data_IF_568925242841
#
_entry.id   IF_568925242841
#
_cell.length_a   1.000
_cell.length_b   1.000
_cell.length_c   1.000
_cell.angle_alpha   90.00
_cell.angle_beta   90.00
_cell.angle_gamma   90.00
#
_symmetry.space_group_name_H-M   'P 1'
#
loop_
_entity.id
_entity.type
_entity.pdbx_description
1 polymer ?
#
# COMPACT_ATOMS: atom_id res chain seq x y z
N UNK A 1 45.41 8.16 -19.37
CA UNK A 1 44.83 9.29 -19.49
C UNK A 1 43.37 9.05 -19.29
N UNK A 2 42.87 8.92 -18.12
CA UNK A 2 41.43 8.81 -17.91
C UNK A 2 40.58 9.95 -18.76
N UNK A 3 39.75 9.32 -19.09
CA UNK A 3 38.68 9.77 -20.38
C UNK A 3 37.67 11.08 -19.12
N UNK A 4 37.77 12.18 -19.77
CA UNK A 4 37.06 13.42 -18.96
C UNK A 4 35.77 12.68 -18.56
N UNK A 5 34.82 11.90 -19.44
CA UNK A 5 33.51 11.11 -19.18
C UNK A 5 33.51 10.45 -17.67
N UNK A 6 34.48 9.63 -17.79
CA UNK A 6 34.48 8.99 -16.51
C UNK A 6 35.17 9.45 -15.14
N UNK A 7 36.09 10.31 -15.13
CA UNK A 7 35.62 11.57 -14.56
C UNK A 7 34.67 11.94 -13.68
N UNK A 8 33.42 12.53 -14.87
CA UNK A 8 32.39 13.23 -14.36
C UNK A 8 31.50 12.01 -13.70
N UNK A 9 31.45 10.98 -14.23
CA UNK A 9 30.83 9.68 -13.94
C UNK A 9 30.78 9.72 -12.24
N UNK A 10 32.24 9.56 -11.87
CA UNK A 10 32.75 9.71 -10.96
C UNK A 10 32.26 10.23 -9.77
N UNK A 11 32.64 11.66 -10.20
CA UNK A 11 32.46 13.08 -9.00
C UNK A 11 30.66 12.97 -9.16
N UNK A 12 30.48 12.33 -10.10
CA UNK A 12 28.35 12.19 -9.90
C UNK A 12 28.03 11.16 -8.85
N UNK A 13 28.41 10.11 -8.59
CA UNK A 13 28.15 9.33 -8.04
C UNK A 13 28.58 9.60 -6.82
N UNK A 14 30.16 9.98 -6.74
CA UNK A 14 30.15 10.53 -5.65
C UNK A 14 29.27 11.58 -4.25
N UNK A 15 28.79 12.40 -5.37
CA UNK A 15 28.15 13.39 -5.07
C UNK A 15 25.78 12.55 -4.68
N UNK A 16 26.16 12.10 -5.26
CA UNK A 16 24.72 11.22 -4.83
C UNK A 16 25.32 10.20 -3.69
N UNK A 17 25.94 9.67 -3.28
CA UNK A 17 26.10 9.05 -1.93
C UNK A 17 26.62 9.72 -0.60
N UNK A 18 26.97 11.25 -0.81
CA UNK A 18 26.84 11.82 -0.19
C UNK A 18 25.16 12.79 0.09
N UNK A 19 24.51 12.37 -0.27
CA UNK A 19 23.09 13.02 -0.53
C UNK A 19 22.00 12.43 -0.11
N UNK A 20 22.22 10.95 0.51
CA UNK A 20 21.38 9.90 1.36
C UNK A 20 20.97 10.51 2.87
N UNK A 21 21.27 11.60 3.18
CA UNK A 21 21.06 12.23 4.53
C UNK A 21 19.19 12.77 3.97
N UNK A 22 17.79 12.14 4.17
CA UNK A 22 16.71 13.16 4.12
C UNK A 22 16.83 14.39 5.19
N UNK A 23 17.31 15.25 4.75
CA UNK A 23 17.06 16.56 5.62
C UNK A 23 15.45 16.97 5.34
N UNK A 24 14.59 16.52 6.16
CA UNK A 24 13.16 16.82 6.68
C UNK A 24 13.70 18.79 7.04
N UNK A 25 13.32 19.69 6.60
CA UNK A 25 12.95 21.33 6.26
C UNK A 25 11.08 21.56 6.63
N UNK A 26 11.35 21.04 7.94
CA UNK A 26 9.62 22.02 8.62
C UNK A 26 9.79 23.37 8.10
N UNK A 27 9.10 23.70 6.91
CA UNK A 27 8.98 25.08 7.05
C UNK A 27 7.57 25.37 7.81
N UNK A 28 8.32 26.27 8.72
CA UNK A 28 7.50 27.05 10.16
C UNK A 28 6.56 28.19 9.17
N UNK A 29 4.80 28.30 9.21
CA UNK A 29 4.42 29.60 8.43
C UNK A 29 4.77 30.50 9.37
N UNK A 30 5.65 31.25 8.77
CA UNK A 30 5.96 32.78 9.10
C UNK A 30 5.29 33.86 8.69
N UNK A 31 4.48 35.06 9.61
CA UNK A 31 4.10 35.75 9.17
C UNK A 31 4.48 37.52 8.76
N UNK A 32 4.79 37.55 8.26
CA UNK A 32 5.39 38.85 8.09
C UNK A 32 4.35 40.00 8.12
N UNK A 33 4.03 41.33 8.88
CA UNK A 33 3.69 42.31 9.54
C UNK A 33 4.32 43.06 8.88
N UNK A 34 4.25 44.01 7.74
CA UNK A 34 4.62 45.72 7.50
C UNK A 34 3.84 46.87 8.02
N UNK A 35 5.05 47.54 8.84
CA UNK A 35 4.57 48.85 8.66
C UNK A 35 5.37 49.74 7.89
N UNK A 36 4.96 51.40 7.66
CA UNK A 36 5.49 52.14 7.02
C UNK A 36 7.19 52.06 7.19
N UNK A 37 7.65 51.74 8.54
CA UNK A 37 9.14 52.06 8.73
C UNK A 37 9.52 50.85 9.90
N UNK A 38 8.85 49.42 10.02
CA UNK A 38 9.00 48.15 10.54
C UNK A 38 8.69 46.85 10.16
N UNK A 39 9.35 45.54 9.78
CA UNK A 39 8.84 44.71 9.71
C UNK A 39 9.04 43.90 10.87
N UNK A 40 7.79 43.62 11.28
CA UNK A 40 7.98 42.41 12.29
C UNK A 40 7.80 40.87 11.73
N UNK A 41 8.37 40.02 12.19
CA UNK A 41 8.16 38.55 11.89
C UNK A 41 7.71 37.79 13.13
N UNK A 42 6.73 37.59 12.55
CA UNK A 42 5.79 36.35 13.93
C UNK A 42 6.06 35.15 13.39
N UNK A 43 6.41 34.22 14.10
CA UNK A 43 6.69 32.72 13.89
C UNK A 43 4.94 32.28 14.34
N UNK A 44 4.31 31.69 13.28
CA UNK A 44 3.14 30.78 13.55
C UNK A 44 2.90 29.27 14.24
N UNK A 45 3.40 29.43 15.73
CA UNK A 45 2.91 28.24 16.05
C UNK A 45 2.08 27.04 15.92
N UNK A 46 1.81 26.31 15.34
CA UNK A 46 0.53 25.68 14.76
C UNK A 46 0.20 25.35 15.79
N UNK A 47 -1.06 25.81 16.84
CA UNK A 47 -1.53 25.05 17.96
C UNK A 47 -2.40 24.29 17.17
N UNK A 48 -2.15 22.49 17.47
CA UNK A 48 -2.55 21.69 16.90
C UNK A 48 -3.78 22.28 17.85
N UNK A 49 -5.22 22.27 16.89
CA UNK A 49 -6.56 22.07 17.03
C UNK A 49 -7.20 20.98 18.36
N UNK A 50 -7.63 21.42 19.03
CA UNK A 50 -7.99 20.35 20.04
C UNK A 50 -8.69 19.13 19.51
N UNK A 51 -9.22 19.08 18.62
CA UNK A 51 -9.49 17.87 17.62
C UNK A 51 -8.08 17.19 16.99
N UNK A 52 -7.30 17.81 16.60
CA UNK A 52 -5.83 17.24 15.94
C UNK A 52 -4.83 16.88 17.37
N UNK A 53 -5.24 17.25 18.70
CA UNK A 53 -4.72 16.85 20.30
C UNK A 53 -5.08 15.69 20.66
N UNK A 54 -6.24 15.66 20.25
CA UNK A 54 -7.41 14.35 20.23
C UNK A 54 -7.02 13.35 18.96
N UNK A 55 -6.59 13.54 18.03
CA UNK A 55 -6.29 12.33 16.97
C UNK A 55 -5.07 11.91 17.59
N UNK A 56 -4.06 12.63 18.36
CA UNK A 56 -2.73 12.40 18.55
C UNK A 56 -2.73 11.44 19.91
N UNK A 57 -4.16 11.87 20.82
CA UNK A 57 -4.19 10.79 22.11
C UNK A 57 -4.90 10.04 21.78
N UNK A 58 -5.55 9.34 20.86
CA UNK A 58 -6.26 8.30 20.93
C UNK A 58 -5.02 6.78 20.14
N UNK A 59 -5.30 5.68 21.39
CA UNK A 59 -4.45 4.60 20.85
C UNK A 59 -4.37 4.20 19.36
N UNK A 60 -4.20 4.85 18.56
CA UNK A 60 -4.20 4.40 17.09
C UNK A 60 -2.34 4.56 16.71
N UNK A 61 -1.67 5.04 17.13
CA UNK A 61 -0.60 5.04 17.12
C UNK A 61 0.34 3.56 16.98
N UNK A 62 0.21 2.26 17.79
CA UNK A 62 0.61 1.32 17.64
C UNK A 62 0.12 0.41 16.29
N UNK A 63 -1.47 0.09 16.24
CA UNK A 63 -1.69 -0.61 14.70
C UNK A 63 -1.45 0.35 13.62
N UNK A 64 -1.08 1.53 13.37
CA UNK A 64 -1.15 2.11 12.05
C UNK A 64 0.20 2.10 11.89
N UNK A 65 1.53 1.84 13.20
CA UNK A 65 3.07 1.54 12.90
C UNK A 65 3.03 -0.02 12.40
N UNK A 66 2.64 -0.64 12.29
CA UNK A 66 2.73 -2.52 12.35
C UNK A 66 1.86 -2.29 11.02
N UNK A 67 0.96 -1.19 10.19
CA UNK A 67 0.05 -1.70 9.11
C UNK A 67 1.01 -0.60 7.95
N UNK A 68 1.85 0.20 8.37
CA UNK A 68 2.61 0.77 7.70
C UNK A 68 4.35 -0.14 7.15
N UNK A 69 4.42 -1.05 8.64
CA UNK A 69 5.53 -1.54 8.29
C UNK A 69 4.94 -3.26 7.60
N UNK A 70 3.83 -3.38 7.23
CA UNK A 70 3.34 -4.59 6.54
C UNK A 70 3.65 -4.12 5.10
N UNK A 71 3.00 -3.06 5.25
CA UNK A 71 2.87 -2.19 3.75
C UNK A 71 4.30 -1.95 3.12
N UNK A 72 5.57 -1.44 3.76
CA UNK A 72 6.84 -1.98 3.35
C UNK A 72 7.14 -3.07 2.93
N UNK A 73 7.29 -4.02 3.92
CA UNK A 73 7.50 -5.88 3.56
C UNK A 73 7.06 -6.09 2.49
N UNK A 74 5.90 -5.87 1.91
CA UNK A 74 5.02 -6.23 0.78
C UNK A 74 6.00 -5.51 -0.26
N UNK A 75 6.52 -4.50 0.13
CA UNK A 75 7.06 -4.14 -1.62
C UNK A 75 8.82 -4.10 -1.60
N UNK A 76 9.38 -5.06 -0.83
CA UNK A 76 10.58 -5.45 -0.63
C UNK A 76 10.22 -6.57 -1.76
N UNK A 77 11.52 -6.46 -2.47
CA UNK A 77 12.29 -7.55 -3.97
C UNK A 77 11.60 -8.83 -3.90
N UNK A 78 11.49 -9.16 -4.47
CA UNK A 78 10.87 -10.76 -4.66
C UNK A 78 11.85 -11.42 -4.92
N UNK A 79 11.67 -12.43 -4.70
CA UNK A 79 10.93 -13.51 -3.44
C UNK A 79 11.39 -13.22 -2.12
N UNK A 80 10.58 -12.95 -1.43
CA UNK A 80 10.64 -12.01 0.40
C UNK A 80 10.30 -13.44 0.57
N UNK A 81 11.66 -13.72 1.79
CA UNK A 81 10.59 -14.79 3.14
C UNK A 81 9.84 -14.37 4.15
N UNK A 82 9.61 -13.13 3.93
CA UNK A 82 8.17 -12.52 4.66
C UNK A 82 6.73 -13.58 4.24
N UNK A 83 7.02 -13.10 3.13
CA UNK A 83 5.43 -14.40 2.55
C UNK A 83 4.88 -15.28 3.21
N UNK A 84 6.54 -15.88 3.31
CA UNK A 84 6.54 -17.37 3.92
C UNK A 84 6.63 -17.64 5.23
N UNK A 85 6.32 -16.64 6.40
CA UNK A 85 6.75 -16.71 7.63
C UNK A 85 5.65 -16.90 8.53
N UNK A 86 5.34 -17.42 9.27
CA UNK A 86 4.30 -18.08 10.49
C UNK A 86 3.73 -16.56 10.90
N UNK A 87 4.73 -15.74 11.16
CA UNK A 87 3.72 -14.16 11.08
C UNK A 87 3.08 -13.53 10.43
N UNK A 88 3.23 -13.82 8.95
CA UNK A 88 3.11 -13.12 7.91
C UNK A 88 1.14 -14.07 7.85
N UNK A 89 1.22 -14.87 8.43
CA UNK A 89 0.15 -15.69 8.16
C UNK A 89 -0.86 -15.43 9.42
N UNK A 90 -0.79 -14.79 10.52
CA UNK A 90 -1.14 -14.62 11.48
C UNK A 90 -1.31 -13.11 10.82
N UNK A 91 -1.27 -12.26 10.60
CA UNK A 91 -1.18 -10.85 10.13
C UNK A 91 -1.94 -10.90 9.59
N UNK A 92 -2.02 -11.47 7.80
CA UNK A 92 -3.08 -11.90 6.77
C UNK A 92 -4.21 -11.93 7.71
N UNK A 93 -4.54 -13.08 8.24
CA UNK A 93 -5.57 -13.66 9.02
C UNK A 93 -6.45 -12.37 9.24
N UNK A 94 -6.13 -11.67 10.06
CA UNK A 94 -6.25 -10.28 10.87
C UNK A 94 -6.78 -9.34 10.38
N UNK A 95 -6.30 -9.67 9.21
CA UNK A 95 -6.31 -8.30 7.97
C UNK A 95 -7.42 -8.86 7.24
N UNK A 96 -7.50 -10.59 6.75
CA UNK A 96 -9.00 -10.75 5.99
C UNK A 96 -10.22 -10.51 7.06
N UNK A 97 -9.88 -10.70 8.37
CA UNK A 97 -11.05 -10.60 9.16
C UNK A 97 -11.46 -9.15 9.58
N UNK A 98 -10.06 -7.94 9.25
CA UNK A 98 -10.93 -6.71 9.30
C UNK A 98 -11.57 -5.87 7.98
N UNK A 99 -11.21 -6.60 7.05
CA UNK A 99 -11.47 -6.34 5.35
C UNK A 99 -13.10 -7.18 5.17
N UNK A 100 -13.46 -7.92 6.15
CA UNK A 100 -15.06 -8.50 5.70
C UNK A 100 -16.02 -7.37 6.50
N UNK A 101 -15.39 -6.33 7.86
CA UNK A 101 -15.87 -5.76 8.30
C UNK A 101 -16.05 -4.37 7.48
N UNK A 102 -14.88 -3.96 6.78
CA UNK A 102 -14.96 -2.87 6.22
C UNK A 102 -15.84 -2.97 4.88
N UNK A 103 -15.51 -4.20 4.15
CA UNK A 103 -16.11 -4.19 2.82
C UNK A 103 -17.87 -4.72 2.85
N UNK A 104 -18.42 -5.30 4.37
CA UNK A 104 -19.32 -5.68 4.65
C UNK A 104 -20.16 -4.16 5.00
N UNK A 105 -19.85 -2.74 5.41
CA UNK A 105 -20.52 -1.16 5.66
C UNK A 105 -20.09 -0.87 3.82
N UNK A 106 -19.54 -1.00 3.14
CA UNK A 106 -19.41 -0.38 2.05
C UNK A 106 -20.29 -0.39 0.80
N UNK A 107 -21.11 0.31 0.23
CA UNK A 107 -22.35 -0.09 -0.86
C UNK A 107 -21.55 -1.07 -1.94
N UNK A 108 -22.77 -1.54 -2.53
CA UNK A 108 -22.43 -2.57 -3.50
C UNK A 108 -22.07 -1.28 -4.64
N UNK A 109 -22.66 -0.55 -4.88
CA UNK A 109 -22.52 1.05 -5.63
C UNK A 109 -22.21 1.83 -5.15
N UNK A 110 -21.10 2.22 -5.31
CA UNK A 110 -19.93 2.99 -5.17
C UNK A 110 -20.31 4.94 -5.61
N UNK A 111 -20.43 5.58 -5.05
CA UNK A 111 -20.15 6.81 -5.34
C UNK A 111 -18.94 7.97 -4.92
N UNK A 112 -18.62 7.81 -6.26
CA UNK A 112 -16.94 8.62 -5.59
C UNK A 112 -16.82 9.88 -6.50
N UNK A 113 -16.41 10.91 -5.52
CA UNK A 113 -15.65 11.91 -5.90
C UNK A 113 -14.64 11.94 -6.88
N UNK A 114 -14.31 12.59 -7.86
CA UNK A 114 -13.31 13.35 -8.66
C UNK A 114 -12.11 14.25 -7.54
N UNK A 115 -11.22 14.24 -7.60
CA UNK A 115 -10.05 13.12 -8.78
C UNK A 115 -9.67 11.89 -8.33
N UNK A 116 -9.86 11.17 -9.18
CA UNK A 116 -9.82 9.73 -9.01
C UNK A 116 -8.78 8.76 -9.93
N UNK A 117 -8.22 8.08 -9.64
CA UNK A 117 -7.44 6.94 -9.91
C UNK A 117 -7.89 5.52 -10.30
N UNK A 118 -7.53 5.13 -11.65
CA UNK A 118 -8.80 3.85 -12.06
C UNK A 118 -7.56 2.96 -12.16
N UNK A 119 -7.77 1.38 -11.42
CA UNK A 119 -6.63 0.80 -11.90
C UNK A 119 -7.41 -0.65 -12.54
N UNK A 120 -7.08 -0.91 -13.64
CA UNK A 120 -7.64 -2.22 -14.53
C UNK A 120 -6.93 -3.39 -13.39
N UNK A 121 -6.99 -4.80 -14.64
CA UNK A 121 -6.51 -6.21 -14.04
C UNK A 121 -5.29 -5.80 -13.66
N UNK A 122 -5.01 -6.79 -12.39
CA UNK A 122 -3.11 -6.85 -12.31
C UNK A 122 -3.03 -8.06 -12.48
N UNK A 123 -3.98 -9.20 -12.56
CA UNK A 123 -3.83 -10.48 -12.66
C UNK A 123 -2.01 -11.31 -11.99
N UNK A 124 -1.94 -10.89 -11.16
CA UNK A 124 -0.93 -11.18 -10.19
C UNK A 124 0.60 -10.75 -10.62
N UNK A 125 0.76 -9.38 -10.99
CA UNK A 125 1.81 -9.00 -12.10
C UNK A 125 2.10 -8.02 -10.64
N UNK A 126 2.94 -8.52 -10.23
CA UNK A 126 3.87 -7.23 -9.14
C UNK A 126 4.39 -6.49 -9.58
N UNK A 127 4.86 -6.03 -10.59
CA UNK A 127 6.23 -5.59 -11.55
C UNK A 127 5.10 -4.58 -12.52
N UNK A 128 3.94 -4.91 -12.23
CA UNK A 128 2.93 -3.45 -12.29
C UNK A 128 2.22 -2.59 -11.12
N UNK A 129 1.92 -3.55 -10.29
CA UNK A 129 2.07 -3.05 -9.14
C UNK A 129 3.36 -1.84 -9.00
N UNK A 130 4.56 -2.30 -8.60
CA UNK A 130 5.26 -1.57 -8.34
C UNK A 130 5.78 -0.24 -9.48
N UNK A 131 5.23 -0.46 -10.47
CA UNK A 131 5.21 0.61 -11.45
C UNK A 131 4.29 1.99 -11.31
N UNK A 132 3.14 1.52 -11.10
CA UNK A 132 1.80 2.48 -10.40
C UNK A 132 2.40 2.93 -8.93
N UNK A 133 3.01 2.37 -7.94
CA UNK A 133 3.21 2.46 -7.10
C UNK A 133 4.97 3.90 -7.44
N UNK A 134 5.40 3.72 -7.90
CA UNK A 134 6.75 4.41 -8.26
C UNK A 134 5.95 5.65 -8.43
N UNK A 135 5.35 5.40 -9.83
CA UNK A 135 4.77 6.04 -11.02
C UNK A 135 3.66 8.02 -9.78
N UNK A 136 2.76 7.07 -9.44
CA UNK A 136 1.54 7.50 -9.23
C UNK A 136 1.15 8.04 -7.91
N UNK A 137 2.60 7.25 -6.94
CA UNK A 137 2.10 7.38 -5.26
C UNK A 137 3.33 7.10 -4.39
N UNK A 138 5.03 7.66 -5.07
CA UNK A 138 5.90 7.70 -4.66
C UNK A 138 6.45 8.06 -3.16
N UNK A 139 5.70 8.69 -2.91
CA UNK A 139 5.27 8.78 -1.66
C UNK A 139 4.44 8.67 -0.72
N UNK A 140 3.65 7.66 -0.85
CA UNK A 140 2.63 6.70 -0.32
C UNK A 140 1.20 7.10 -0.60
N UNK A 141 0.19 6.26 -0.65
CA UNK A 141 -1.45 6.49 -1.34
C UNK A 141 -1.85 7.41 -0.37
N UNK A 142 -1.80 7.86 1.04
CA UNK A 142 -2.14 8.61 2.05
C UNK A 142 -1.47 9.91 2.01
N UNK A 143 -0.64 10.55 1.45
CA UNK A 143 -0.17 11.39 0.23
C UNK A 143 -0.62 11.93 -0.79
N UNK A 144 -0.86 11.22 -1.98
CA UNK A 144 -1.46 11.40 -3.12
C UNK A 144 -2.73 12.02 -2.99
N UNK A 145 -3.24 13.47 -3.80
CA UNK A 145 -4.39 13.54 -3.98
C UNK A 145 -5.49 12.56 -4.65
N UNK A 146 -6.53 12.45 -3.81
CA UNK A 146 -7.69 11.93 -4.84
C UNK A 146 -7.82 10.15 -4.03
N UNK A 147 -9.11 9.47 -4.86
CA UNK A 147 -9.21 8.40 -4.59
C UNK A 147 -8.35 7.59 -5.69
N UNK A 148 -8.31 6.31 -5.16
CA UNK A 148 -8.01 5.00 -5.69
C UNK A 148 -8.74 3.75 -6.09
N UNK A 149 -9.55 3.89 -7.02
CA UNK A 149 -10.21 2.61 -7.47
C UNK A 149 -9.94 1.36 -8.13
N UNK A 150 -9.37 0.41 -7.79
CA UNK A 150 -9.43 -0.72 -8.33
C UNK A 150 -10.30 -2.11 -8.88
N UNK A 151 -10.36 -1.86 -10.25
CA UNK A 151 -11.36 -2.42 -10.57
C UNK A 151 -11.78 -3.87 -10.30
N UNK A 152 -10.85 -4.66 -9.93
CA UNK A 152 -10.81 -5.96 -9.99
C UNK A 152 -9.86 -6.83 -10.27
N UNK A 153 -9.68 -8.42 -10.67
CA UNK A 153 -8.66 -9.29 -11.03
C UNK A 153 -7.83 -9.24 -10.89
N UNK A 154 -7.23 -8.94 -9.63
CA UNK A 154 -5.93 -8.70 -8.60
C UNK A 154 -5.52 -10.15 -9.03
N UNK A 155 -5.90 -11.56 -9.10
CA UNK A 155 -5.47 -12.88 -8.84
C UNK A 155 -5.38 -13.64 -10.48
N UNK A 156 -5.00 -14.76 -10.26
CA UNK A 156 -4.90 -15.39 -11.27
C UNK A 156 -3.74 -15.21 -12.27
N UNK A 157 -2.96 -16.13 -13.25
CA UNK A 157 -2.21 -15.85 -14.28
C UNK A 157 -0.86 -15.83 -13.66
N UNK A 158 -0.61 -14.51 -12.49
CA UNK A 158 0.53 -14.25 -12.09
C UNK A 158 0.92 -14.91 -10.96
N UNK A 159 2.61 -15.12 -11.05
CA UNK A 159 3.65 -15.97 -9.81
C UNK A 159 3.22 -14.92 -8.31
N UNK A 160 2.47 -13.83 -8.34
CA UNK A 160 2.54 -13.12 -7.18
C UNK A 160 1.31 -12.98 -6.57
N UNK A 161 0.09 -13.43 -6.65
CA UNK A 161 -1.59 -12.97 -6.05
C UNK A 161 -1.65 -12.96 -5.07
N UNK A 162 -0.97 -13.74 -4.00
CA UNK A 162 -0.83 -13.34 -2.51
C UNK A 162 -0.16 -12.21 -2.46
N UNK A 163 1.05 -11.39 -2.51
CA UNK A 163 1.87 -10.72 -2.84
C UNK A 163 0.64 -9.18 -2.75
N UNK A 164 -0.34 -9.18 -4.07
CA UNK A 164 -0.77 -8.25 -4.40
C UNK A 164 -1.90 -8.15 -3.44
N UNK A 165 -2.18 -9.05 -3.52
CA UNK A 165 -4.14 -8.90 -2.18
C UNK A 165 -3.68 -8.57 -1.07
N UNK A 166 -2.66 -9.17 -0.57
CA UNK A 166 -1.99 -8.62 0.99
C UNK A 166 -1.80 -7.35 0.84
N UNK A 167 -0.90 -6.36 -0.50
CA UNK A 167 -0.42 -5.07 -0.18
C UNK A 167 -1.79 -4.32 -0.68
N UNK A 168 -2.83 -4.94 -1.86
CA UNK A 168 -4.38 -4.04 -1.77
C UNK A 168 -4.99 -3.66 -0.71
N UNK A 169 -5.13 -5.17 0.26
CA UNK A 169 -5.83 -5.36 1.57
C UNK A 169 -5.00 -4.64 2.51
N UNK A 170 -3.86 -4.48 2.74
CA UNK A 170 -3.89 -3.21 3.90
C UNK A 170 -3.46 -2.11 3.58
N UNK A 171 -3.56 -1.90 2.10
CA UNK A 171 -3.91 -0.08 1.52
C UNK A 171 -5.15 0.16 1.91
N UNK A 172 -6.06 -0.51 1.64
CA UNK A 172 -7.94 -0.43 2.07
C UNK A 172 -7.88 -0.70 3.47
N UNK A 173 -7.39 -1.38 4.65
CA UNK A 173 -7.40 -0.99 5.90
C UNK A 173 -7.07 0.04 6.79
N UNK A 174 -5.98 0.51 5.80
CA UNK A 174 -5.62 1.58 6.54
C UNK A 174 -6.06 3.31 6.21
N UNK A 175 -6.90 3.04 5.07
CA UNK A 175 -7.27 4.09 3.90
C UNK A 175 -8.58 4.17 3.40
N UNK A 176 -9.79 3.27 3.89
CA UNK A 176 -10.87 3.00 3.83
C UNK A 176 -11.47 4.26 2.92
N UNK A 177 -11.44 5.26 2.86
CA UNK A 177 -12.01 6.22 2.58
C UNK A 177 -11.48 7.12 1.26
N UNK A 178 -10.17 5.81 0.78
CA UNK A 178 -9.23 6.48 0.07
C UNK A 178 -9.20 5.30 -1.07
N UNK A 179 -9.02 4.24 -0.46
CA UNK A 179 -8.95 3.01 -1.85
C UNK A 179 -10.29 2.59 -1.67
N UNK A 180 -10.52 1.86 -2.88
CA UNK A 180 -11.81 1.36 -3.27
C UNK A 180 -11.34 0.00 -4.29
N UNK A 181 -11.90 -1.35 -3.41
CA UNK A 181 -11.55 -2.26 -4.11
C UNK A 181 -13.15 -2.96 -4.78
N UNK A 182 -13.16 -3.02 -6.18
CA UNK A 182 -14.02 -3.46 -6.69
C UNK A 182 -14.16 -5.15 -6.76
N UNK A 183 -14.98 -5.97 -6.98
CA UNK A 183 -14.98 -7.64 -7.44
C UNK A 183 -14.77 -7.78 -8.63
N UNK A 184 -13.81 -8.44 -9.04
CA UNK A 184 -13.40 -9.05 -10.53
C UNK A 184 -13.68 -10.25 -10.61
N UNK A 185 -14.15 -11.01 -11.50
CA UNK A 185 -14.33 -12.47 -12.26
C UNK A 185 -13.73 -13.24 -11.40
N UNK A 186 -12.05 -13.13 -11.55
CA UNK A 186 -11.36 -13.91 -10.50
C UNK A 186 -11.14 -13.81 -9.44
N UNK A 187 -12.10 -13.00 -8.70
CA UNK A 187 -12.19 -12.98 -7.07
C UNK A 187 -13.28 -14.03 -6.60
N UNK A 188 -13.87 -14.78 -7.33
CA UNK A 188 -15.13 -15.99 -7.53
C UNK A 188 -14.41 -17.53 -6.93
N UNK A 189 -14.91 -17.81 -5.65
CA UNK A 189 -14.71 -19.55 -5.29
C UNK A 189 -14.44 -20.25 -6.62
N UNK A 190 -15.53 -20.25 -7.31
CA UNK A 190 -15.13 -20.94 -8.74
C UNK A 190 -14.21 -20.96 -9.56
N UNK A 191 -13.73 -19.65 -9.47
CA UNK A 191 -12.88 -19.69 -10.46
C UNK A 191 -11.36 -19.92 -10.02
N UNK A 192 -11.01 -19.48 -8.53
CA UNK A 192 -9.75 -19.58 -7.78
C UNK A 192 -9.51 -20.89 -7.31
N UNK A 193 -10.47 -21.79 -7.38
CA UNK A 193 -10.70 -23.17 -7.17
C UNK A 193 -10.75 -24.11 -8.36
N UNK A 194 -10.89 -23.75 -9.29
CA UNK A 194 -10.80 -24.63 -10.41
C UNK A 194 -9.15 -24.96 -10.57
N UNK A 195 -8.73 -26.26 -9.88
CA UNK A 195 -7.61 -26.39 -10.61
C UNK A 195 -7.31 -27.41 -11.84
N UNK A 196 -8.69 -27.49 -12.49
CA UNK A 196 -9.17 -28.33 -13.96
C UNK A 196 -8.19 -27.41 -15.08
N UNK A 197 -8.00 -25.82 -15.35
CA UNK A 197 -7.93 -25.68 -16.12
C UNK A 197 -6.35 -24.65 -16.13
N UNK A 198 -6.09 -24.52 -14.89
CA UNK A 198 -4.66 -23.92 -14.48
C UNK A 198 -3.68 -23.79 -13.90
N UNK A 199 -3.53 -25.34 -13.31
CA UNK A 199 -3.18 -25.77 -11.76
C UNK A 199 -1.93 -25.32 -11.42
N UNK A 200 -1.52 -24.55 -11.82
CA UNK A 200 -0.08 -23.72 -11.09
C UNK A 200 -0.26 -22.32 -10.89
N UNK A 201 -1.11 -21.84 -11.50
CA UNK A 201 -1.55 -20.88 -11.39
C UNK A 201 -2.44 -19.83 -10.70
N UNK A 202 -3.26 -20.76 -10.08
CA UNK A 202 -4.62 -20.35 -8.84
C UNK A 202 -4.10 -19.99 -7.88
N UNK A 203 -4.44 -19.02 -7.18
CA UNK A 203 -4.37 -18.29 -5.93
C UNK A 203 -4.44 -19.82 -4.66
N UNK A 204 -5.58 -20.69 -5.11
CA UNK A 204 -5.34 -21.87 -4.08
C UNK A 204 -4.49 -22.72 -4.21
N UNK A 205 -4.04 -22.65 -5.65
CA UNK A 205 -2.79 -24.01 -5.76
C UNK A 205 -1.41 -23.32 -5.33
N UNK A 206 -1.24 -21.59 -5.22
CA UNK A 206 0.14 -20.88 -4.92
C UNK A 206 0.06 -21.09 -3.30
N UNK A 207 -1.32 -21.22 -2.61
CA UNK A 207 -0.88 -21.27 -1.63
C UNK A 207 -0.88 -22.74 -1.00
N UNK A 208 -0.95 -24.03 -1.56
CA UNK A 208 -1.13 -25.19 -1.47
C UNK A 208 0.49 -25.03 -1.59
N UNK A 209 1.01 -24.95 -2.31
CA UNK A 209 2.55 -24.62 -2.76
C UNK A 209 3.26 -24.30 -1.69
N UNK A 210 3.14 -23.23 -1.46
CA UNK A 210 3.76 -22.31 -0.20
C UNK A 210 3.37 -22.23 1.49
N UNK A 211 2.61 -22.97 1.91
CA UNK A 211 2.13 -23.23 2.65
C UNK A 211 1.52 -24.85 3.26
N UNK A 212 1.76 -25.44 4.44
CA UNK A 212 1.87 -26.69 4.60
C UNK A 212 -0.29 -27.02 4.42
N UNK A 213 -0.67 -28.12 4.54
CA UNK A 213 -1.80 -28.23 4.03
C UNK A 213 -2.77 -27.88 5.61
N UNK A 214 -2.37 -27.29 6.58
CA UNK A 214 -3.14 -27.37 7.82
C UNK A 214 -3.12 -25.54 7.60
N UNK A 215 -1.95 -25.22 7.67
CA UNK A 215 -2.06 -23.66 7.12
C UNK A 215 -2.96 -22.66 6.34
N UNK A 216 -3.15 -23.54 5.48
CA UNK A 216 -3.48 -23.08 3.97
C UNK A 216 -5.36 -22.76 4.25
N UNK A 217 -5.75 -23.51 5.18
CA UNK A 217 -7.09 -23.31 5.41
C UNK A 217 -7.11 -22.58 6.51
N UNK A 218 -6.00 -22.04 7.40
CA UNK A 218 -6.11 -21.05 8.49
C UNK A 218 -5.89 -19.99 7.60
N UNK A 219 -5.52 -19.65 6.43
CA UNK A 219 -5.12 -18.26 5.92
C UNK A 219 -6.75 -18.32 5.26
N UNK A 220 -7.92 -18.39 5.92
CA UNK A 220 -9.07 -18.19 5.38
C UNK A 220 -9.81 -17.83 3.90
N UNK A 221 -9.17 -18.54 3.12
CA UNK A 221 -9.37 -18.62 1.61
C UNK A 221 -11.09 -18.73 1.05
N UNK A 222 -11.63 -19.71 2.08
CA UNK A 222 -12.86 -19.99 2.05
C UNK A 222 -14.18 -18.97 2.31
N UNK A 223 -13.91 -17.93 3.24
CA UNK A 223 -14.48 -16.79 3.41
C UNK A 223 -14.34 -15.17 2.62
N UNK A 224 -13.38 -15.23 1.96
CA UNK A 224 -13.14 -14.08 1.42
C UNK A 224 -13.82 -13.92 0.45
N UNK A 225 -14.04 -15.48 -0.41
CA UNK A 225 -14.99 -15.25 -1.65
C UNK A 225 -16.44 -15.13 -1.65
N UNK A 226 -16.97 -15.69 -0.06
CA UNK A 226 -18.48 -15.51 -0.33
C UNK A 226 -19.30 -14.27 0.35
N UNK A 227 -18.07 -13.14 0.45
CA UNK A 227 -18.86 -11.39 0.27
C UNK A 227 -19.18 -11.11 -0.68
#
# INVERSE_FOLDING_TARGET
MMNELERLQREFVERMERRRERKYFSIAPTVYTFYPNKLEKHNILRMTSARSLKLMESQEMDECSSQEAFIQQCMLPLPSPFFSSPDFVCQFRRLCDSMCDILALESRVLRLQSPAYVFGDLHGSMDDLRLFSSTLWPLGIHLTPGIFLFLGNYVDYGAFSLEILSYLFVQKACYPEKVFLLRGNHEVKFVNGCTQGAPHRCLLSQLKERFPKGTALEVGLEGVCDA
#
